data_IF_744590107758
#
_entry.id   IF_744590107758
#
_cell.length_a   1.000
_cell.length_b   1.000
_cell.length_c   1.000
_cell.angle_alpha   90.00
_cell.angle_beta   90.00
_cell.angle_gamma   90.00
#
_symmetry.space_group_name_H-M   'P 1'
#
loop_
_entity.id
_entity.type
_entity.pdbx_description
1 polymer ?
#
# COMPACT_ATOMS: atom_id res chain seq x y z
N UNK A 1 -1.09 -51.06 35.58
CA UNK A 1 -0.42 -50.36 34.23
C UNK A 1 -1.71 -48.61 33.63
N UNK A 2 -1.35 -48.17 34.45
CA UNK A 2 -1.87 -46.40 34.21
C UNK A 2 -1.50 -46.16 32.77
N UNK A 3 -2.80 -46.10 31.72
CA UNK A 3 -2.11 -45.31 30.39
C UNK A 3 -2.56 -44.16 30.63
N UNK A 4 -1.35 -42.92 30.69
CA UNK A 4 -1.48 -41.88 30.05
C UNK A 4 -2.12 -41.45 28.97
N UNK A 5 -3.22 -41.00 29.27
CA UNK A 5 -4.14 -39.83 27.60
C UNK A 5 -3.15 -38.95 27.47
N UNK A 6 -2.26 -38.99 26.85
CA UNK A 6 -1.90 -37.18 26.27
C UNK A 6 -2.47 -36.98 25.05
N UNK A 7 -3.57 -35.61 25.53
CA UNK A 7 -4.35 -34.88 24.71
C UNK A 7 -3.66 -34.23 23.89
N UNK A 8 -3.37 -34.07 22.43
CA UNK A 8 -2.83 -33.28 22.14
C UNK A 8 -3.65 -31.62 22.07
N UNK A 9 -3.13 -30.44 22.45
CA UNK A 9 -3.97 -29.37 22.59
C UNK A 9 -3.86 -28.59 20.92
N UNK A 10 -4.88 -28.54 20.43
CA UNK A 10 -4.67 -27.47 19.42
C UNK A 10 -4.35 -26.27 19.39
N UNK A 11 -3.51 -25.51 19.57
CA UNK A 11 -3.58 -24.34 19.20
C UNK A 11 -4.24 -23.41 17.92
N UNK A 12 -5.19 -23.18 18.27
CA UNK A 12 -6.04 -22.50 17.11
C UNK A 12 -5.38 -20.87 16.82
N UNK A 13 -3.92 -21.07 16.09
CA UNK A 13 -3.56 -19.82 15.61
C UNK A 13 -4.79 -19.03 14.99
N UNK A 14 -5.59 -18.00 15.89
CA UNK A 14 -6.28 -17.02 14.87
C UNK A 14 -5.79 -16.01 14.42
N UNK A 15 -5.54 -16.43 12.92
CA UNK A 15 -5.12 -15.07 11.68
C UNK A 15 -5.92 -13.87 11.72
N UNK A 16 -5.55 -12.83 12.63
CA UNK A 16 -6.03 -11.64 12.81
C UNK A 16 -5.74 -11.19 11.58
N UNK A 17 -6.67 -11.02 10.49
CA UNK A 17 -6.80 -10.78 9.11
C UNK A 17 -7.33 -8.98 9.11
N UNK A 18 -6.68 -7.67 9.37
CA UNK A 18 -6.85 -6.47 8.97
C UNK A 18 -8.30 -6.32 8.54
N UNK A 19 -9.33 -5.75 9.59
CA UNK A 19 -10.58 -5.59 8.76
C UNK A 19 -10.32 -3.99 7.86
N UNK A 20 -10.76 -3.88 6.84
CA UNK A 20 -10.52 -2.48 5.71
C UNK A 20 -11.60 -1.09 6.76
N UNK A 21 -11.14 -0.23 6.84
CA UNK A 21 -12.29 1.01 7.68
C UNK A 21 -12.64 1.02 7.28
N UNK A 22 -13.84 1.15 7.96
CA UNK A 22 -15.79 1.68 7.48
C UNK A 22 -15.63 2.53 6.85
N UNK A 23 -14.67 3.85 7.09
CA UNK A 23 -15.00 4.92 6.50
C UNK A 23 -13.49 5.11 5.55
N UNK A 24 -12.98 4.73 4.53
CA UNK A 24 -11.86 4.88 4.37
C UNK A 24 -11.32 6.60 3.29
N UNK A 25 -12.17 6.81 2.81
CA UNK A 25 -12.69 7.93 2.49
C UNK A 25 -12.26 9.26 3.71
N UNK A 26 -12.40 9.16 4.78
CA UNK A 26 -12.16 9.97 6.09
C UNK A 26 -11.23 9.14 6.70
N UNK A 27 -9.74 9.51 6.55
CA UNK A 27 -8.47 10.02 6.84
C UNK A 27 -8.39 9.65 8.47
N UNK A 28 -9.22 10.67 9.13
CA UNK A 28 -9.39 11.20 10.50
C UNK A 28 -10.00 9.61 11.37
N UNK A 29 -11.06 8.96 10.68
CA UNK A 29 -11.78 8.01 11.07
C UNK A 29 -11.16 6.90 10.60
N UNK A 30 -9.86 6.53 9.28
CA UNK A 30 -9.24 5.75 9.21
C UNK A 30 -8.63 5.16 10.34
N UNK A 31 -7.36 6.62 10.89
CA UNK A 31 -6.66 6.71 11.76
C UNK A 31 -7.02 6.02 13.68
N UNK A 32 -8.36 6.62 13.45
CA UNK A 32 -8.89 6.31 15.09
C UNK A 32 -9.39 5.30 15.04
N UNK A 33 -9.96 4.45 14.14
CA UNK A 33 -10.06 2.95 13.92
C UNK A 33 -8.88 2.08 14.03
N UNK A 34 -7.56 2.45 13.97
CA UNK A 34 -6.74 2.25 13.59
C UNK A 34 -5.10 2.93 14.01
N UNK A 35 -5.40 3.13 15.23
CA UNK A 35 -4.68 4.03 15.61
C UNK A 35 -3.06 3.79 15.43
N UNK A 36 -2.37 2.55 15.24
CA UNK A 36 -1.09 2.32 14.74
C UNK A 36 -0.62 2.80 13.73
N UNK A 37 -1.99 2.62 12.60
CA UNK A 37 -1.17 2.72 10.91
C UNK A 37 -0.66 4.65 10.82
N UNK A 38 -1.60 5.48 12.15
CA UNK A 38 -0.86 6.89 11.88
C UNK A 38 0.69 6.75 12.18
N UNK A 39 0.70 6.17 13.18
CA UNK A 39 1.94 6.23 14.04
C UNK A 39 3.37 5.51 12.78
N UNK A 40 2.44 4.75 11.94
CA UNK A 40 3.30 4.08 11.45
C UNK A 40 3.95 4.69 9.96
N UNK A 41 2.55 5.38 9.13
CA UNK A 41 2.83 6.57 8.05
C UNK A 41 3.29 7.44 8.50
N UNK A 42 3.22 8.20 9.77
CA UNK A 42 4.12 8.74 10.17
C UNK A 42 6.08 8.78 10.35
N UNK A 43 5.93 6.90 10.59
CA UNK A 43 7.53 7.23 10.74
C UNK A 43 7.82 6.46 9.51
N UNK A 44 7.09 6.42 8.65
CA UNK A 44 7.76 6.40 7.07
C UNK A 44 7.91 7.86 6.44
N UNK A 45 6.67 8.36 7.04
CA UNK A 45 7.13 9.91 6.89
C UNK A 45 8.46 10.78 7.10
N UNK A 46 9.11 10.27 8.43
CA UNK A 46 10.04 10.76 9.31
C UNK A 46 10.89 10.27 8.46
N UNK A 47 11.61 8.84 8.30
CA UNK A 47 12.51 7.91 7.49
C UNK A 47 12.35 8.54 5.90
N UNK A 48 11.20 8.96 5.09
CA UNK A 48 11.72 8.96 3.69
C UNK A 48 11.09 10.76 3.01
N UNK A 49 10.67 11.17 3.81
CA UNK A 49 10.00 12.75 3.34
C UNK A 49 8.72 12.79 2.82
N UNK A 50 8.12 11.46 2.31
CA UNK A 50 7.02 11.60 1.72
C UNK A 50 6.04 11.89 2.67
N UNK A 51 5.09 12.69 2.46
CA UNK A 51 3.49 13.19 3.47
C UNK A 51 2.99 11.87 3.89
N UNK A 52 2.25 12.15 4.62
CA UNK A 52 1.50 10.99 5.13
C UNK A 52 -0.11 10.83 4.35
N UNK A 53 -0.51 11.94 3.90
CA UNK A 53 -1.39 12.23 2.97
C UNK A 53 -1.39 11.66 1.43
N UNK A 54 -0.10 11.82 1.15
CA UNK A 54 0.62 11.20 -0.16
C UNK A 54 0.47 9.66 -0.45
N UNK A 55 1.34 9.13 0.90
CA UNK A 55 1.24 7.53 0.99
C UNK A 55 -0.10 7.01 1.58
N UNK A 56 -0.90 8.16 1.65
CA UNK A 56 -2.44 6.90 2.60
C UNK A 56 -3.61 7.20 1.11
N UNK A 57 -3.37 7.79 -0.07
CA UNK A 57 -3.92 8.60 -0.83
C UNK A 57 -3.33 7.33 -2.26
N UNK A 58 -2.21 6.68 -2.34
CA UNK A 58 -1.40 6.12 -3.25
C UNK A 58 -1.98 4.60 -2.09
N UNK A 59 -1.52 4.33 -0.89
CA UNK A 59 -2.40 3.09 -0.81
C UNK A 59 -3.84 2.95 -0.54
N UNK A 60 -4.65 3.56 -0.42
CA UNK A 60 -6.14 3.91 -0.65
C UNK A 60 -6.09 3.29 -2.45
N UNK A 61 -5.61 3.97 -3.26
CA UNK A 61 -6.20 3.75 -4.62
C UNK A 61 -5.86 2.46 -5.00
N UNK A 62 -4.43 1.63 -4.26
CA UNK A 62 -4.04 0.38 -4.85
C UNK A 62 -5.03 -1.07 -3.95
N UNK A 63 -5.24 -0.61 -2.55
CA UNK A 63 -6.03 -2.00 -1.83
C UNK A 63 -7.26 -1.29 -1.66
N UNK A 64 -7.84 0.08 -1.34
CA UNK A 64 -8.78 0.99 -0.56
C UNK A 64 -8.45 -0.11 1.04
N UNK A 65 -7.32 0.15 1.41
CA UNK A 65 -6.62 -0.57 2.58
C UNK A 65 -6.76 -2.09 3.05
N UNK A 66 -6.85 -2.69 2.38
CA UNK A 66 -7.55 -4.42 2.10
C UNK A 66 -5.94 -5.01 2.23
N UNK A 67 -5.51 -5.68 3.57
CA UNK A 67 -4.39 -6.30 3.82
C UNK A 67 -4.12 -7.24 2.87
N UNK A 68 -4.89 -8.22 2.60
CA UNK A 68 -4.64 -9.24 1.23
C UNK A 68 -4.96 -9.23 0.14
N UNK A 69 -5.00 -7.83 -0.59
CA UNK A 69 -5.74 -7.11 -2.09
C UNK A 69 -4.64 -8.01 -2.97
N UNK A 70 -5.04 -8.75 -3.74
CA UNK A 70 -4.81 -9.29 -4.61
C UNK A 70 -5.72 -8.78 -6.62
N UNK A 71 -4.95 -8.72 -7.64
CA UNK A 71 -5.89 -8.89 -8.76
C UNK A 71 -6.51 -10.18 -8.69
N UNK A 72 -7.57 -10.33 -9.17
CA UNK A 72 -8.27 -10.98 -10.08
C UNK A 72 -7.67 -12.12 -10.37
N UNK A 73 -8.23 -13.78 -10.69
CA UNK A 73 -7.66 -14.39 -11.19
C UNK A 73 -8.21 -14.44 -12.67
N UNK A 74 -7.70 -14.71 -13.43
CA UNK A 74 -8.12 -15.13 -14.95
C UNK A 74 -8.63 -16.68 -15.05
N UNK A 75 -9.64 -16.52 -15.98
CA UNK A 75 -10.66 -17.86 -15.76
C UNK A 75 -10.85 -18.80 -16.93
N UNK A 76 -10.34 -20.04 -16.87
CA UNK A 76 -9.83 -21.29 -17.97
C UNK A 76 -11.76 -21.54 -18.45
N UNK A 77 -11.51 -21.69 -19.61
CA UNK A 77 -12.94 -21.54 -20.07
C UNK A 77 -13.95 -21.35 -19.04
N UNK A 78 -13.93 -19.99 -18.58
CA UNK A 78 -15.01 -19.49 -17.74
C UNK A 78 -15.40 -19.93 -16.40
N UNK A 79 -14.80 -21.04 -16.41
CA UNK A 79 -14.95 -22.16 -15.10
C UNK A 79 -13.94 -22.21 -13.94
N UNK A 80 -12.82 -22.66 -14.44
CA UNK A 80 -11.36 -23.32 -13.61
C UNK A 80 -10.39 -21.67 -13.37
N UNK A 81 -10.51 -21.36 -11.94
CA UNK A 81 -9.26 -20.16 -11.76
C UNK A 81 -8.15 -20.42 -12.23
N UNK A 82 -7.69 -20.05 -12.82
CA UNK A 82 -6.09 -19.59 -13.60
C UNK A 82 -5.01 -19.62 -12.93
N UNK A 83 -4.34 -18.27 -13.58
CA UNK A 83 -3.40 -17.32 -13.11
C UNK A 83 -3.89 -16.49 -12.65
N UNK A 84 -2.95 -15.34 -11.86
CA UNK A 84 -3.37 -13.61 -11.62
C UNK A 84 -2.29 -12.96 -12.53
N UNK A 85 -3.02 -12.11 -13.36
CA UNK A 85 -1.69 -11.60 -14.70
C UNK A 85 -0.71 -10.47 -13.81
N UNK A 86 -1.07 -10.20 -12.78
CA UNK A 86 0.24 -9.84 -11.63
C UNK A 86 0.22 -10.42 -10.66
N UNK A 87 2.08 -10.33 -10.00
CA UNK A 87 1.64 -10.74 -8.93
C UNK A 87 1.98 -9.86 -7.57
N UNK A 88 1.30 -8.51 -8.10
CA UNK A 88 1.04 -7.65 -6.96
C UNK A 88 -0.11 -8.14 -5.74
N UNK A 89 0.17 -7.26 -4.47
CA UNK A 89 -0.32 -8.02 -3.51
C UNK A 89 -0.16 -6.84 -1.93
N UNK A 90 -0.97 -7.36 -1.21
CA UNK A 90 -1.10 -6.33 0.25
C UNK A 90 -1.91 -4.61 -0.05
N UNK A 91 -1.46 -4.00 0.97
CA UNK A 91 -1.74 -2.91 1.08
C UNK A 91 -1.16 -1.91 -0.46
N UNK A 92 -0.04 -1.97 -0.75
CA UNK A 92 0.99 -1.43 -1.22
C UNK A 92 0.55 -1.78 -3.06
N UNK A 93 0.08 -3.08 -3.74
CA UNK A 93 -0.02 -3.97 -4.34
C UNK A 93 1.52 -4.07 -5.19
N UNK A 94 2.42 -3.86 -4.45
CA UNK A 94 3.79 -4.08 -4.48
C UNK A 94 3.77 -5.27 -5.73
N UNK A 95 4.30 -5.22 -6.88
CA UNK A 95 4.74 -6.82 -7.32
C UNK A 95 6.30 -7.21 -6.91
N UNK A 96 6.03 -8.68 -6.83
CA UNK A 96 7.10 -9.42 -6.25
C UNK A 96 8.66 -8.63 -6.61
N UNK A 97 9.64 -8.51 -8.01
CA UNK A 97 10.27 -7.52 -8.03
C UNK A 97 10.63 -6.41 -7.57
N UNK A 98 9.46 -5.80 -7.15
CA UNK A 98 9.78 -4.83 -6.86
C UNK A 98 9.91 -4.54 -5.45
N UNK A 99 9.01 -5.57 -4.68
CA UNK A 99 9.24 -5.97 -2.66
C UNK A 99 10.46 -6.35 -3.05
N UNK A 100 10.90 -7.64 -3.48
CA UNK A 100 12.89 -7.76 -3.31
C UNK A 100 13.68 -6.98 -3.37
N UNK A 101 13.54 -5.52 -4.42
CA UNK A 101 14.13 -4.89 -4.71
C UNK A 101 13.68 -3.70 -3.40
N UNK A 102 12.89 -3.54 -2.77
CA UNK A 102 13.06 -2.99 -1.44
C UNK A 102 13.02 -3.58 -0.27
N UNK A 103 13.04 -4.91 0.26
CA UNK A 103 13.93 -5.95 0.78
C UNK A 103 15.49 -5.82 1.06
N UNK A 104 15.69 -5.76 0.19
CA UNK A 104 17.28 -5.77 -0.04
C UNK A 104 17.60 -4.26 -0.08
N UNK A 105 17.33 -3.19 0.08
CA UNK A 105 17.86 -1.73 -0.34
C UNK A 105 17.54 -1.31 1.03
N UNK A 106 16.35 -1.54 1.72
CA UNK A 106 15.57 -0.88 2.18
C UNK A 106 14.78 -1.48 3.56
N UNK A 107 14.58 -2.49 3.18
CA UNK A 107 12.77 -3.31 3.78
C UNK A 107 13.75 -3.84 5.14
N UNK A 108 12.95 -4.15 6.45
CA UNK A 108 13.07 -4.88 7.33
C UNK A 108 13.29 -6.28 7.14
N UNK A 109 14.08 -7.32 8.04
CA UNK A 109 13.83 -8.21 8.14
C UNK A 109 12.60 -8.71 8.98
N UNK A 110 11.92 -9.77 7.56
CA UNK A 110 10.17 -10.39 8.08
C UNK A 110 9.71 -8.80 7.84
N UNK A 111 9.80 -8.13 6.73
CA UNK A 111 8.58 -7.30 6.76
C UNK A 111 7.78 -8.13 5.17
N UNK A 112 6.83 -7.37 5.39
CA UNK A 112 5.42 -8.29 4.61
C UNK A 112 4.63 -7.62 3.93
N UNK A 113 4.00 -7.52 2.53
CA UNK A 113 3.24 -6.73 1.86
C UNK A 113 1.61 -6.68 2.54
N UNK A 114 0.78 -7.11 3.31
CA UNK A 114 0.34 -7.29 3.97
C UNK A 114 0.12 -6.93 5.77
N UNK A 115 1.37 -6.61 6.30
CA UNK A 115 1.37 -5.74 7.11
C UNK A 115 1.85 -4.37 6.92
N UNK A 116 0.27 -3.33 7.30
CA UNK A 116 0.12 -1.61 7.22
C UNK A 116 1.69 -1.08 7.34
N UNK A 117 2.67 -1.29 8.20
CA UNK A 117 3.40 -0.60 8.76
C UNK A 117 4.64 -0.83 7.32
N UNK A 118 4.37 -1.83 6.87
CA UNK A 118 5.52 -2.46 6.01
C UNK A 118 5.21 -1.70 4.65
N UNK A 119 4.47 -1.85 4.15
CA UNK A 119 3.61 -1.11 3.28
C UNK A 119 3.75 0.07 3.04
N UNK A 120 3.35 1.00 3.77
CA UNK A 120 3.67 2.58 4.60
C UNK A 120 4.94 2.91 4.21
N UNK A 121 5.74 2.16 4.99
CA UNK A 121 7.49 2.43 4.34
C UNK A 121 7.54 2.11 2.83
N UNK A 122 7.00 1.24 2.30
CA UNK A 122 7.35 0.83 1.07
C UNK A 122 6.86 1.98 0.00
N UNK A 123 5.86 2.39 0.49
CA UNK A 123 5.12 3.26 -0.82
C UNK A 123 5.95 5.07 -0.23
N UNK A 124 6.50 5.12 0.84
CA UNK A 124 7.64 6.37 1.15
C UNK A 124 9.33 6.11 0.64
N UNK A 125 9.43 4.79 0.16
CA UNK A 125 10.51 4.60 0.05
C UNK A 125 10.82 4.72 -1.59
N UNK A 126 9.88 3.67 -1.85
CA UNK A 126 9.53 3.85 -3.61
C UNK A 126 9.22 5.52 -4.00
N UNK A 127 8.59 6.39 -3.39
CA UNK A 127 8.06 7.73 -3.60
C UNK A 127 9.35 8.36 -3.46
N UNK A 128 10.40 8.19 -2.57
CA UNK A 128 11.48 8.79 -2.29
C UNK A 128 12.63 8.71 -3.47
N UNK A 129 12.34 7.45 -4.02
CA UNK A 129 13.22 7.14 -5.06
C UNK A 129 12.91 7.73 -6.40
N UNK A 130 11.37 7.97 -6.17
CA UNK A 130 10.98 8.88 -7.10
C UNK A 130 11.27 10.49 -7.59
N UNK A 131 11.18 10.84 -6.37
CA UNK A 131 11.52 12.30 -6.00
C UNK A 131 13.27 12.54 -6.78
N UNK A 132 14.13 11.55 -6.06
CA UNK A 132 15.39 11.72 -6.66
C UNK A 132 15.84 11.39 -7.94
N UNK A 133 14.98 10.12 -8.78
CA UNK A 133 15.66 9.76 -9.93
C UNK A 133 14.73 10.88 -11.29
N UNK A 134 13.75 11.36 -10.86
CA UNK A 134 12.56 11.67 -11.42
C UNK A 134 12.43 13.20 -10.93
N UNK A 135 12.88 13.95 -9.80
CA UNK A 135 12.87 14.86 -10.05
C UNK A 135 11.23 15.89 -9.58
N UNK A 136 10.07 14.10 -9.32
CA UNK A 136 8.89 14.69 -8.78
C UNK A 136 8.73 15.33 -6.79
N UNK A 137 8.07 16.14 -7.07
CA UNK A 137 7.95 17.09 -5.29
C UNK A 137 7.39 15.94 -4.63
N UNK A 138 8.06 15.24 -3.58
CA UNK A 138 7.42 14.43 -2.61
C UNK A 138 5.97 14.68 -2.19
N UNK A 139 5.64 16.01 -2.52
CA UNK A 139 3.99 16.15 -1.83
C UNK A 139 3.27 16.20 -3.28
N UNK A 140 3.96 15.79 -4.42
CA UNK A 140 3.03 15.85 -6.02
C UNK A 140 2.54 14.12 -5.75
N UNK A 141 1.42 13.96 -5.40
CA UNK A 141 0.71 12.71 -5.75
C UNK A 141 0.44 12.19 -6.64
N UNK A 142 -0.09 13.33 -7.60
CA UNK A 142 -0.64 12.57 -9.07
C UNK A 142 0.82 12.35 -9.61
N UNK A 143 1.37 12.66 -9.76
CA UNK A 143 2.80 12.38 -10.61
C UNK A 143 3.76 11.19 -10.01
N UNK A 144 3.60 11.16 -8.42
CA UNK A 144 4.32 9.75 -7.62
C UNK A 144 3.49 8.85 -7.84
N UNK A 145 2.39 8.99 -8.08
CA UNK A 145 0.74 7.77 -8.62
C UNK A 145 1.43 7.62 -9.85
N UNK A 146 1.55 8.27 -10.87
CA UNK A 146 2.01 7.82 -12.55
C UNK A 146 3.04 6.88 -12.55
N UNK A 147 4.68 7.48 -11.54
CA UNK A 147 5.83 7.11 -11.30
C UNK A 147 5.65 5.52 -10.98
N UNK A 148 4.34 5.10 -9.62
CA UNK A 148 4.38 4.00 -9.31
C UNK A 148 3.76 3.25 -9.82
N UNK A 149 2.65 3.73 -10.59
CA UNK A 149 2.28 2.84 -11.87
C UNK A 149 2.75 2.33 -13.25
N UNK A 150 3.40 3.26 -13.72
CA UNK A 150 4.34 3.24 -14.75
C UNK A 150 5.65 2.43 -14.68
N UNK A 151 6.39 2.31 -13.29
CA UNK A 151 7.84 2.32 -12.96
C UNK A 151 8.77 3.59 -13.23
N UNK A 152 9.77 3.78 -13.01
CA UNK A 152 10.64 4.75 -12.86
C UNK A 152 10.87 5.10 -14.64
N UNK A 153 10.99 4.09 -15.35
CA UNK A 153 11.40 3.98 -16.67
C UNK A 153 10.39 4.15 -17.73
N UNK A 154 9.31 4.08 -17.08
CA UNK A 154 7.87 4.09 -18.01
C UNK A 154 7.34 5.72 -18.11
N UNK A 155 7.65 6.26 -16.60
CA UNK A 155 7.20 7.32 -16.15
C UNK A 155 8.26 8.73 -17.17
N UNK A 156 9.61 8.52 -17.46
CA UNK A 156 10.47 8.78 -17.72
C UNK A 156 10.28 9.05 -19.30
N UNK A 157 9.72 7.56 -19.85
CA UNK A 157 9.51 7.81 -21.27
C UNK A 157 8.12 8.23 -21.63
N UNK A 158 7.48 8.84 -20.18
CA UNK A 158 6.11 9.46 -20.21
C UNK A 158 4.91 8.52 -20.81
N UNK A 159 4.96 7.31 -21.15
CA UNK A 159 4.05 6.39 -21.26
C UNK A 159 2.89 6.33 -20.92
N UNK A 160 2.56 7.08 -19.62
CA UNK A 160 1.01 7.32 -19.18
C UNK A 160 0.44 7.92 -19.88
N UNK A 161 1.39 9.20 -21.05
CA UNK A 161 0.68 10.29 -21.95
C UNK A 161 -0.63 9.51 -22.82
N UNK A 162 -0.25 8.17 -23.17
CA UNK A 162 -1.19 7.08 -23.98
C UNK A 162 -1.90 6.58 -23.39
N UNK A 163 -2.15 6.33 -21.72
CA UNK A 163 -3.08 6.02 -21.04
C UNK A 163 -4.12 7.17 -20.59
N UNK A 164 -5.08 7.47 -21.27
CA UNK A 164 -5.84 8.89 -20.62
C UNK A 164 -6.54 7.82 -19.69
N UNK A 165 -7.14 6.56 -19.30
CA UNK A 165 -7.93 5.96 -18.10
C UNK A 165 -6.38 6.35 -16.60
N UNK A 166 -5.15 5.87 -17.07
CA UNK A 166 -4.42 6.42 -15.84
C UNK A 166 -4.12 7.52 -15.25
N UNK A 167 -4.33 8.52 -16.55
CA UNK A 167 -4.61 10.12 -16.04
C UNK A 167 -5.47 10.36 -15.21
N UNK A 168 -6.32 9.72 -15.50
CA UNK A 168 -8.20 10.21 -14.44
C UNK A 168 -8.21 9.61 -13.43
N UNK A 169 -7.18 8.45 -12.97
CA UNK A 169 -6.63 7.60 -11.86
C UNK A 169 -5.91 8.36 -10.69
N UNK A 170 -5.27 9.34 -11.50
CA UNK A 170 -4.08 10.04 -11.22
C UNK A 170 -4.59 11.16 -10.80
N UNK A 171 -5.61 11.97 -11.11
CA UNK A 171 -6.09 12.96 -10.90
C UNK A 171 -6.64 12.65 -9.30
N UNK A 172 -7.69 11.39 -9.41
CA UNK A 172 -8.34 11.03 -8.38
C UNK A 172 -7.21 10.55 -6.90
N UNK A 173 -6.15 10.31 -7.51
CA UNK A 173 -4.76 10.02 -6.30
C UNK A 173 -4.84 11.38 -5.72
N UNK A 174 -4.72 12.64 -6.73
CA UNK A 174 -3.82 14.22 -6.36
C UNK A 174 -5.75 14.94 -5.73
N UNK A 175 -6.71 14.15 -5.96
CA UNK A 175 -7.72 15.13 -5.11
C UNK A 175 -7.87 14.23 -3.79
N UNK A 176 -7.32 13.07 -3.55
CA UNK A 176 -7.65 12.29 -2.44
C UNK A 176 -6.79 12.45 -1.05
N UNK A 177 -5.43 12.82 -1.92
CA UNK A 177 -4.13 13.38 -1.33
C UNK A 177 -4.54 15.35 -0.61
N UNK A 178 -5.34 15.72 -1.42
CA UNK A 178 -5.59 17.08 -0.83
C UNK A 178 -6.36 17.13 0.30
N UNK A 179 -7.73 15.51 -0.02
CA UNK A 179 -8.82 15.64 0.73
C UNK A 179 -8.14 15.10 2.07
N UNK A 180 -7.29 14.17 2.04
CA UNK A 180 -6.05 13.90 3.50
C UNK A 180 -5.80 14.89 3.83
N UNK A 181 -5.08 15.71 3.23
CA UNK A 181 -3.97 16.87 3.95
C UNK A 181 -4.99 17.70 4.65
N UNK A 182 -6.42 18.05 4.09
CA UNK A 182 -7.38 19.21 4.83
C UNK A 182 -7.57 18.66 5.85
N UNK A 183 -8.30 17.12 5.86
CA UNK A 183 -8.42 16.24 7.13
C UNK A 183 -7.60 16.17 8.06
N UNK A 184 -5.97 15.89 7.53
CA UNK A 184 -5.32 15.20 8.97
C UNK A 184 -5.01 16.90 9.94
N UNK A 185 -5.15 18.52 8.85
CA UNK A 185 -4.87 19.31 9.49
C UNK A 185 -6.22 20.07 10.24
N UNK A 186 -7.10 19.17 10.31
CA UNK A 186 -8.37 19.54 11.29
C UNK A 186 -8.49 18.53 12.27
N UNK A 187 -8.17 17.31 12.57
CA UNK A 187 -8.07 16.06 13.11
C UNK A 187 -7.40 16.11 13.93
N UNK A 188 -6.98 16.06 15.37
CA UNK A 188 -6.19 15.89 16.60
C UNK A 188 -5.94 14.57 16.86
N UNK A 189 -4.70 14.05 16.04
CA UNK A 189 -3.78 12.81 16.09
C UNK A 189 -3.13 12.90 17.09
N UNK A 190 -3.56 12.10 18.31
CA UNK A 190 -2.58 12.17 19.71
C UNK A 190 -1.27 11.27 19.27
#
# INVERSE_FOLDING_TARGET
>A
MKKSIILPFLFSLAACTAVPPKNSDNICATFRENEEWYINAKQSFERWGVPIFVQMAIMHQESHFVADAQPPRTWLLGIIPWFRPSSAYGYAQAIDETWDDYLDKAGSWGADRDEFADAADFIGWYSSISHSKLGIAKGDAKNLFLAYHEGHGGYQRKSYLKKAWLKRVADKVAYRARLFQKQLGACKMN
#
